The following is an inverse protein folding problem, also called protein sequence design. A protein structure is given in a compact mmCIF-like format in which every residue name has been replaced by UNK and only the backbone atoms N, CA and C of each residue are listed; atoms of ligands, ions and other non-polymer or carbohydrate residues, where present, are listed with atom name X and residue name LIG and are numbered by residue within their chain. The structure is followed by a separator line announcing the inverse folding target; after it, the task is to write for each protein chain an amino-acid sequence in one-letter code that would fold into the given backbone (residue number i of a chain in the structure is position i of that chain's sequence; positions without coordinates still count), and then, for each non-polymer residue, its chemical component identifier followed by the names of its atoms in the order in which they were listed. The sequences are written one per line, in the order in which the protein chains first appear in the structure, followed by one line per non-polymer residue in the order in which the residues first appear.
data_IF_276734788089
#
_entry.id   IF_276734788089
#
_cell.length_a   1.000
_cell.length_b   1.000
_cell.length_c   1.000
_cell.angle_alpha   90.00
_cell.angle_beta   90.00
_cell.angle_gamma   90.00
#
_symmetry.space_group_name_H-M   'P 1'
#
loop_
_entity.id
_entity.type
_entity.pdbx_description
1 polymer ?
#
# COMPACT_ATOMS: atom_id res chain seq x y z
N UNK A 1 20.17 -29.75 35.66
CA UNK A 1 20.44 -29.06 34.20
C UNK A 1 19.23 -28.42 33.60
N UNK A 2 19.58 -26.62 33.59
CA UNK A 2 18.75 -25.81 33.07
C UNK A 2 18.46 -25.52 31.69
N UNK A 3 17.21 -26.23 30.91
CA UNK A 3 16.81 -26.38 29.92
C UNK A 3 16.37 -24.99 29.45
N UNK A 4 17.48 -24.14 28.55
CA UNK A 4 16.70 -22.99 28.09
C UNK A 4 15.72 -23.07 27.53
N UNK A 5 14.69 -21.95 27.14
CA UNK A 5 13.16 -21.89 27.15
C UNK A 5 13.16 -21.88 25.77
N UNK A 6 14.21 -21.64 24.56
CA UNK A 6 13.86 -21.81 23.52
C UNK A 6 14.72 -23.36 22.99
N UNK A 7 14.64 -24.25 23.67
CA UNK A 7 15.31 -25.59 23.25
C UNK A 7 13.40 -26.30 23.84
N UNK A 8 12.85 -25.90 24.54
CA UNK A 8 11.86 -26.48 24.75
C UNK A 8 10.77 -25.95 23.57
N UNK A 9 10.82 -24.71 23.41
CA UNK A 9 10.54 -24.26 22.22
C UNK A 9 10.28 -25.34 20.63
N UNK A 10 11.55 -25.19 20.75
CA UNK A 10 12.00 -25.76 19.32
C UNK A 10 11.83 -27.18 19.31
N UNK A 11 11.64 -28.02 20.37
CA UNK A 11 11.11 -29.22 20.16
C UNK A 11 9.54 -29.41 20.13
N UNK A 12 8.88 -28.51 20.98
CA UNK A 12 7.40 -28.54 20.67
C UNK A 12 7.10 -27.99 19.19
N UNK A 13 7.73 -26.96 18.19
CA UNK A 13 7.50 -27.08 16.97
C UNK A 13 7.69 -28.02 16.39
N UNK A 14 9.12 -29.22 16.17
CA UNK A 14 9.39 -30.20 15.80
C UNK A 14 8.30 -31.23 15.78
N UNK A 15 7.75 -31.46 16.85
CA UNK A 15 6.94 -32.21 17.24
C UNK A 15 5.64 -31.79 16.54
N UNK A 16 4.92 -30.94 16.29
CA UNK A 16 4.08 -30.39 15.70
C UNK A 16 4.01 -30.27 14.08
N UNK A 17 5.54 -30.18 13.21
CA UNK A 17 5.71 -30.14 11.97
C UNK A 17 5.96 -31.83 11.78
N UNK A 18 6.42 -32.86 12.41
CA UNK A 18 5.74 -33.79 12.36
C UNK A 18 4.49 -34.21 12.40
N UNK A 19 3.82 -33.99 13.32
CA UNK A 19 2.38 -35.18 13.39
C UNK A 19 1.60 -34.38 12.23
N UNK A 20 1.82 -33.22 11.67
CA UNK A 20 1.19 -32.19 10.38
C UNK A 20 2.00 -32.56 8.97
N UNK A 21 2.60 -33.61 8.69
CA UNK A 21 3.02 -34.44 7.86
C UNK A 21 2.63 -35.50 7.16
N UNK A 22 1.05 -35.24 6.24
CA UNK A 22 0.78 -36.68 5.59
C UNK A 22 1.64 -36.58 4.51
N UNK A 23 2.72 -37.26 4.08
CA UNK A 23 2.67 -36.72 2.54
C UNK A 23 2.95 -35.80 1.55
N UNK A 24 4.05 -35.52 1.32
CA UNK A 24 4.79 -35.15 -0.01
C UNK A 24 3.60 -34.64 -1.07
N UNK A 25 3.10 -34.33 -0.92
CA UNK A 25 2.80 -33.52 -2.97
C UNK A 25 3.80 -32.97 -3.47
N UNK A 26 4.07 -33.98 -4.75
CA UNK A 26 4.83 -33.54 -6.25
C UNK A 26 3.96 -31.86 -6.24
N UNK A 27 4.95 -31.43 -5.97
CA UNK A 27 4.16 -30.25 -6.78
C UNK A 27 4.23 -30.08 -8.35
N UNK A 28 2.66 -30.85 -8.48
CA UNK A 28 2.50 -30.24 -10.12
C UNK A 28 2.30 -28.65 -10.59
N UNK A 29 3.51 -28.77 -11.08
CA UNK A 29 3.63 -26.96 -12.14
C UNK A 29 2.73 -27.36 -13.15
N UNK A 30 1.45 -27.42 -13.11
CA UNK A 30 0.97 -27.70 -14.31
C UNK A 30 -0.52 -26.61 -13.87
N UNK A 31 -0.57 -25.49 -14.31
CA UNK A 31 -1.66 -24.58 -14.72
C UNK A 31 -2.48 -23.44 -13.18
N UNK A 32 -2.36 -22.50 -12.88
CA UNK A 32 -3.57 -21.72 -12.56
C UNK A 32 -3.14 -20.07 -13.46
N UNK A 33 -2.67 -20.08 -14.44
CA UNK A 33 -2.86 -18.89 -15.58
C UNK A 33 -4.39 -18.12 -15.10
N UNK A 34 -5.67 -18.26 -14.61
CA UNK A 34 -6.34 -17.59 -14.34
C UNK A 34 -7.29 -17.50 -13.14
N UNK A 35 -6.66 -17.46 -11.73
CA UNK A 35 -6.73 -17.19 -10.86
C UNK A 35 -6.63 -15.53 -10.10
N UNK A 36 -7.64 -14.82 -10.35
CA UNK A 36 -8.05 -13.11 -10.26
C UNK A 36 -7.19 -12.90 -8.95
N UNK A 37 -5.75 -12.74 -8.90
CA UNK A 37 -5.38 -11.97 -7.98
C UNK A 37 -6.46 -11.15 -7.12
N UNK A 38 -6.34 -11.34 -6.10
CA UNK A 38 -7.25 -11.11 -4.55
C UNK A 38 -7.69 -9.17 -4.78
N UNK A 39 -9.32 -9.15 -5.99
CA UNK A 39 -9.79 -8.09 -5.94
C UNK A 39 -10.36 -7.50 -4.50
N UNK A 40 -10.05 -6.82 -3.30
CA UNK A 40 -10.75 -6.22 -2.56
C UNK A 40 -11.99 -5.53 -3.19
N UNK A 41 -12.92 -6.10 -2.94
CA UNK A 41 -14.31 -5.55 -3.25
C UNK A 41 -14.68 -3.93 -2.01
N UNK A 42 -14.25 -3.24 -2.68
CA UNK A 42 -14.85 -1.92 -1.32
C UNK A 42 -16.25 -1.49 -1.61
N UNK A 43 -17.37 -2.06 -0.52
CA UNK A 43 -18.47 -1.75 -1.02
C UNK A 43 -18.74 -0.94 -0.07
N UNK A 44 -18.55 0.16 -0.72
CA UNK A 44 -19.08 1.94 -0.15
C UNK A 44 -20.21 2.35 -0.63
N UNK A 45 -20.99 1.75 0.31
CA UNK A 45 -22.67 2.07 -0.13
C UNK A 45 -23.15 3.77 0.15
N UNK A 46 -22.26 4.80 -1.02
CA UNK A 46 -22.85 6.32 -1.30
C UNK A 46 -24.18 6.49 -0.78
N UNK A 47 -24.97 5.61 -0.93
CA UNK A 47 -26.41 6.41 -1.24
C UNK A 47 -26.87 6.88 0.66
N UNK A 48 -26.19 6.94 1.41
CA UNK A 48 -26.53 7.54 2.77
C UNK A 48 -26.08 9.11 2.57
N UNK A 49 -26.11 9.94 1.90
CA UNK A 49 -25.74 11.29 1.53
C UNK A 49 -26.78 11.93 1.57
N UNK A 50 -27.48 11.98 2.95
CA UNK A 50 -28.66 12.58 2.84
C UNK A 50 -28.28 14.18 3.28
N UNK A 51 -28.75 14.83 2.89
CA UNK A 51 -28.19 16.49 3.53
C UNK A 51 -28.43 17.22 4.36
N UNK A 52 -27.47 17.78 4.73
CA UNK A 52 -27.18 18.81 6.02
C UNK A 52 -27.59 20.11 5.27
N UNK A 53 -28.81 20.35 5.44
CA UNK A 53 -29.03 21.55 5.33
C UNK A 53 -28.01 22.74 5.62
N UNK A 54 -27.97 23.79 4.37
CA UNK A 54 -26.62 24.52 4.81
C UNK A 54 -27.33 25.92 6.02
N UNK A 55 -27.12 25.90 7.07
CA UNK A 55 -27.46 26.76 8.03
C UNK A 55 -25.61 27.53 8.30
N UNK A 56 -25.35 28.02 7.38
CA UNK A 56 -24.65 29.28 7.56
C UNK A 56 -24.65 30.28 8.68
N UNK A 57 -24.18 30.21 10.00
CA UNK A 57 -24.08 31.21 10.71
C UNK A 57 -22.80 31.47 11.32
N UNK A 58 -22.36 32.48 10.38
CA UNK A 58 -20.91 33.38 11.21
C UNK A 58 -21.38 33.77 12.20
N UNK A 59 -20.22 33.39 13.42
CA UNK A 59 -20.13 33.79 14.51
C UNK A 59 -18.61 34.07 14.47
N UNK A 60 -18.00 34.94 14.27
CA UNK A 60 -16.70 35.82 14.00
C UNK A 60 -16.67 35.95 16.00
N UNK A 61 -15.99 35.11 16.73
CA UNK A 61 -15.76 35.06 18.34
C UNK A 61 -14.29 34.53 18.54
N UNK A 62 -13.69 36.04 18.69
CA UNK A 62 -11.99 36.07 19.20
C UNK A 62 -12.43 35.72 20.49
N UNK A 63 -12.27 34.16 20.84
CA UNK A 63 -11.63 34.15 22.16
C UNK A 63 -10.81 32.77 22.09
N UNK A 64 -9.36 32.61 23.03
CA UNK A 64 -8.60 31.83 23.02
C UNK A 64 -8.48 30.46 23.51
N UNK A 65 -9.66 30.05 23.17
CA UNK A 65 -10.14 28.70 23.13
C UNK A 65 -8.97 27.80 21.76
N UNK A 66 -7.96 27.18 22.25
CA UNK A 66 -7.34 26.52 21.87
C UNK A 66 -8.72 24.78 21.91
N UNK A 67 -9.10 24.73 21.10
CA UNK A 67 -10.21 23.52 20.85
C UNK A 67 -8.50 22.42 20.84
N UNK A 68 -8.76 21.85 21.94
CA UNK A 68 -7.64 20.34 22.49
C UNK A 68 -8.18 19.81 21.33
N UNK A 69 -7.54 19.48 20.18
CA UNK A 69 -7.35 18.91 19.05
C UNK A 69 -6.95 17.51 19.96
N UNK A 70 -7.23 16.42 20.10
CA UNK A 70 -6.64 15.29 21.15
C UNK A 70 -5.85 14.56 20.61
N UNK A 71 -4.77 14.59 20.99
CA UNK A 71 -3.38 13.69 20.45
C UNK A 71 -2.85 12.75 21.37
N UNK A 72 -1.98 11.96 21.13
CA UNK A 72 -0.97 11.27 21.58
C UNK A 72 0.42 11.77 21.94
N UNK A 73 1.01 11.30 22.56
CA UNK A 73 2.96 11.79 23.13
C UNK A 73 3.57 11.09 22.51
N UNK A 74 4.30 11.70 22.08
CA UNK A 74 5.96 11.26 21.58
C UNK A 74 6.58 10.44 22.55
N UNK A 75 7.36 9.52 22.87
CA UNK A 75 8.93 8.84 23.24
C UNK A 75 9.86 10.04 24.12
N UNK A 76 9.81 10.66 22.80
CA UNK A 76 10.93 12.32 23.40
C UNK A 76 9.87 13.15 24.03
N UNK A 77 8.80 13.01 24.45
CA UNK A 77 7.96 14.39 25.04
C UNK A 77 8.18 15.45 24.78
N UNK A 78 8.30 15.66 23.62
CA UNK A 78 7.87 16.54 22.74
C UNK A 78 7.00 16.90 21.57
N UNK A 79 6.83 15.21 21.01
CA UNK A 79 6.06 14.81 19.50
C UNK A 79 5.01 14.64 19.85
N UNK A 80 4.02 15.63 19.17
CA UNK A 80 2.69 15.01 19.37
C UNK A 80 2.05 14.85 18.50
N UNK A 81 1.41 13.25 18.56
CA UNK A 81 0.52 13.31 16.88
C UNK A 81 -1.16 13.61 17.52
N UNK A 82 -1.46 13.53 16.33
CA UNK A 82 -2.80 13.88 16.05
C UNK A 82 -3.62 12.63 16.04
N UNK A 83 -4.99 12.65 16.99
CA UNK A 83 -5.37 11.13 16.98
C UNK A 83 -6.53 11.27 15.58
N UNK A 84 -7.04 12.58 15.54
CA UNK A 84 -8.26 12.69 14.35
C UNK A 84 -7.21 13.01 12.87
N UNK A 85 -7.86 12.51 11.57
CA UNK A 85 -7.22 12.97 10.44
C UNK A 85 -7.73 14.36 10.83
N UNK A 86 -6.38 14.98 9.22
CA UNK A 86 -6.46 16.40 8.96
C UNK A 86 -7.53 16.61 8.03
N UNK A 87 -8.51 17.68 8.40
CA UNK A 87 -9.19 18.19 7.17
C UNK A 87 -8.97 18.07 5.57
N UNK A 88 -9.81 17.18 4.69
CA UNK A 88 -9.37 16.42 3.47
C UNK A 88 -9.08 17.61 2.36
N UNK A 89 -9.41 19.48 2.95
CA UNK A 89 -9.57 20.58 2.11
C UNK A 89 -8.19 20.92 2.30
N UNK A 90 -7.15 19.96 2.63
CA UNK A 90 -5.96 20.99 2.61
C UNK A 90 -5.36 20.11 1.54
N UNK A 91 -4.64 21.34 0.45
CA UNK A 91 -3.72 20.55 -0.75
C UNK A 91 -2.27 19.98 0.14
N UNK A 92 -2.11 19.09 -0.64
CA UNK A 92 -0.88 18.39 -0.75
C UNK A 92 0.00 19.07 -1.11
N UNK A 93 1.22 19.38 -0.19
CA UNK A 93 2.44 20.16 -0.61
C UNK A 93 2.92 19.83 -1.96
N UNK A 94 3.46 20.67 -2.79
CA UNK A 94 3.82 20.39 -4.07
C UNK A 94 4.59 18.93 -4.00
N UNK A 95 5.86 19.24 -3.02
CA UNK A 95 6.84 18.19 -2.82
C UNK A 95 6.49 16.75 -2.32
N UNK A 96 5.16 16.54 -2.08
CA UNK A 96 4.46 15.37 -1.62
C UNK A 96 4.02 14.84 -2.86
N UNK A 97 3.85 15.49 -4.23
CA UNK A 97 2.74 15.32 -5.47
C UNK A 97 3.82 14.12 -5.87
N UNK A 98 3.25 12.73 -6.25
CA UNK A 98 4.30 12.32 -6.71
C UNK A 98 3.64 12.53 -8.45
N UNK A 99 4.86 13.43 -9.70
CA UNK A 99 4.35 13.72 -10.49
C UNK A 99 5.20 13.21 -11.93
N UNK A 100 5.73 11.61 -11.23
CA UNK A 100 6.78 11.04 -11.97
C UNK A 100 6.28 9.68 -11.94
N UNK A 101 5.27 9.10 -12.24
CA UNK A 101 5.15 7.33 -11.74
C UNK A 101 6.37 6.22 -12.44
N UNK A 102 6.85 5.33 -12.16
CA UNK A 102 7.98 4.52 -12.29
C UNK A 102 6.63 3.51 -13.36
N UNK A 103 7.10 3.61 -14.76
CA UNK A 103 6.32 2.70 -15.92
C UNK A 103 7.06 3.50 -17.08
N UNK A 104 6.76 2.58 -18.46
CA UNK A 104 7.39 3.23 -19.26
C UNK A 104 6.52 4.23 -19.73
N UNK A 105 7.59 4.84 -20.66
CA UNK A 105 7.37 6.71 -21.25
C UNK A 105 7.09 6.87 -22.72
N UNK A 106 5.79 7.12 -23.06
CA UNK A 106 6.09 7.49 -24.95
C UNK A 106 5.53 6.66 -25.11
N UNK A 107 6.15 6.22 -26.71
CA UNK A 107 5.82 5.87 -27.65
C UNK A 107 5.63 4.41 -27.38
N UNK A 108 7.12 4.26 -26.54
CA UNK A 108 7.02 2.58 -26.18
C UNK A 108 5.86 2.00 -24.89
N UNK A 109 5.35 2.89 -24.40
CA UNK A 109 4.00 2.83 -23.47
C UNK A 109 2.80 1.69 -24.63
N UNK A 110 2.58 2.47 -26.12
CA UNK A 110 1.51 1.44 -26.59
C UNK A 110 2.31 0.42 -27.82
N UNK A 111 3.76 0.09 -27.71
CA UNK A 111 4.37 -1.15 -28.52
C UNK A 111 3.92 -2.30 -27.88
N UNK A 112 3.18 -3.03 -28.20
CA UNK A 112 2.83 -4.51 -27.51
C UNK A 112 3.08 -5.57 -28.22
N UNK A 113 4.15 -5.47 -29.02
CA UNK A 113 4.64 -5.95 -30.36
C UNK A 113 5.72 -6.30 -29.57
N UNK A 114 6.73 -7.76 -29.09
CA UNK A 114 7.81 -7.35 -28.31
C UNK A 114 8.87 -6.96 -29.10
N UNK A 115 9.23 -7.27 -30.53
CA UNK A 115 10.22 -6.70 -31.41
C UNK A 115 10.02 -5.24 -31.86
N UNK A 116 9.04 -4.99 -31.80
CA UNK A 116 8.95 -2.94 -31.58
C UNK A 116 9.66 -2.55 -30.45
N UNK A 117 9.03 -3.13 -29.03
CA UNK A 117 10.00 -3.22 -28.26
C UNK A 117 11.32 -3.02 -28.15
N UNK A 118 12.35 -4.32 -28.96
CA UNK A 118 13.20 -5.00 -28.97
C UNK A 118 13.99 -3.67 -29.45
N UNK A 119 13.50 -3.20 -31.05
CA UNK A 119 13.63 -2.23 -32.06
C UNK A 119 14.26 -0.64 -31.06
N UNK A 120 13.38 -0.48 -29.94
CA UNK A 120 13.53 0.78 -29.19
C UNK A 120 15.36 0.64 -28.20
N UNK A 121 15.54 -0.40 -28.06
CA UNK A 121 16.92 -0.66 -27.62
C UNK A 121 18.19 -0.99 -28.61
N UNK A 122 17.61 -1.54 -29.73
CA UNK A 122 18.57 -1.31 -30.86
C UNK A 122 18.12 -0.81 -32.02
N UNK A 123 18.80 0.36 -32.43
CA UNK A 123 18.09 0.79 -33.88
C UNK A 123 19.01 0.49 -34.66
N UNK A 124 18.44 0.63 -35.95
CA UNK A 124 19.28 0.07 -37.04
C UNK A 124 20.59 0.90 -37.65
N UNK A 125 20.79 1.84 -36.89
CA UNK A 125 22.23 2.72 -36.78
C UNK A 125 23.21 1.70 -36.06
N UNK A 126 22.52 1.31 -35.02
CA UNK A 126 23.64 0.07 -34.36
C UNK A 126 23.99 -1.29 -35.04
N UNK A 127 22.84 -1.57 -35.52
CA UNK A 127 22.97 -2.51 -36.58
C UNK A 127 24.05 -2.38 -37.97
N UNK A 128 23.62 -0.91 -38.40
CA UNK A 128 24.75 -0.94 -39.72
C UNK A 128 25.94 -0.47 -38.90
N UNK A 129 26.76 -0.38 -37.62
CA UNK A 129 28.12 -0.09 -37.07
C UNK A 129 28.51 -1.74 -37.15
N UNK A 130 27.56 -2.63 -37.44
CA UNK A 130 28.39 -3.75 -36.76
C UNK A 130 28.51 -4.87 -38.33
#
# INVERSE_FOLDING_TARGET
MFIPSYEIDQARLLYLLEETNPYVSEYDHSADEDEPDNVEVLDINTDSEQGLSDSEKDCTVTSEFSTREPYFPGKDGSTKWKKHFLPKNVMTRSKNIITHLPGVKGDTRKLKSPIDLWKCFIDDDILNMI
#
